data_IF_364331496589
#
_entry.id   IF_364331496589
#
_cell.length_a   1.000
_cell.length_b   1.000
_cell.length_c   1.000
_cell.angle_alpha   90.00
_cell.angle_beta   90.00
_cell.angle_gamma   90.00
#
_symmetry.space_group_name_H-M   'P 1'
#
loop_
_entity.id
_entity.type
_entity.pdbx_description
1 polymer ?
#
# COMPACT_ATOMS: atom_id res chain seq x y z
N UNK A 1 -9.26 -1.09 0.12
CA UNK A 1 -9.49 0.22 -0.49
C UNK A 1 -9.74 -0.10 -1.96
N UNK A 2 -10.51 1.08 -2.85
CA UNK A 2 -10.36 0.86 -4.13
C UNK A 2 -9.53 1.58 -5.24
N UNK A 3 -8.48 1.20 -5.94
CA UNK A 3 -7.99 1.67 -6.34
C UNK A 3 -7.68 1.89 -8.14
N UNK A 4 -7.63 2.86 -8.92
CA UNK A 4 -8.07 2.97 -10.29
C UNK A 4 -6.23 3.05 -10.52
N UNK A 5 -6.04 1.97 -11.45
CA UNK A 5 -4.60 1.96 -11.96
C UNK A 5 -4.61 2.21 -13.50
N UNK A 6 -3.10 2.09 -13.92
CA UNK A 6 -2.76 2.80 -15.19
C UNK A 6 -3.90 1.77 -16.01
N UNK A 7 -4.10 2.69 -17.04
CA UNK A 7 -5.46 1.87 -18.10
C UNK A 7 -6.95 2.06 -17.28
N UNK A 8 -7.04 2.98 -16.47
CA UNK A 8 -8.47 3.05 -15.86
C UNK A 8 -9.14 1.91 -15.33
N UNK A 9 -8.28 1.07 -15.18
CA UNK A 9 -8.88 -0.47 -14.85
C UNK A 9 -8.40 -0.18 -13.00
N UNK A 10 -10.02 -0.54 -12.05
CA UNK A 10 -10.22 -0.54 -10.73
C UNK A 10 -9.66 -2.04 -10.31
N UNK A 11 -9.39 -1.72 -8.98
CA UNK A 11 -8.79 -3.37 -8.56
C UNK A 11 -8.98 -2.96 -6.82
N UNK A 12 -9.49 -3.62 -6.04
CA UNK A 12 -9.41 -3.62 -4.77
C UNK A 12 -8.17 -4.36 -4.11
N UNK A 13 -7.52 -2.70 -3.18
CA UNK A 13 -6.26 -3.53 -2.79
C UNK A 13 -6.67 -3.67 -0.47
N UNK A 14 -6.35 -5.03 -0.50
CA UNK A 14 -6.72 -4.58 0.86
C UNK A 14 -5.81 -3.81 1.90
N UNK A 15 -6.05 -3.44 3.02
CA UNK A 15 -5.92 -2.47 4.41
C UNK A 15 -5.18 -3.35 5.49
N UNK A 16 -4.01 -3.53 5.89
CA UNK A 16 -3.76 -3.70 7.00
C UNK A 16 -4.42 -3.15 8.31
N UNK A 17 -4.94 -3.81 9.27
CA UNK A 17 -6.01 -3.11 10.42
C UNK A 17 -4.92 -2.17 10.90
N UNK A 18 -2.95 -2.15 11.13
CA UNK A 18 -2.70 -0.77 11.64
C UNK A 18 -2.85 0.45 10.50
N UNK A 19 -3.10 0.16 9.77
CA UNK A 19 -2.99 1.49 8.38
C UNK A 19 -4.37 1.72 9.27
N UNK A 20 -5.39 1.07 9.66
CA UNK A 20 -6.54 1.65 9.69
C UNK A 20 -6.73 3.18 10.81
N UNK A 21 -6.27 3.07 11.86
CA UNK A 21 -6.73 3.94 12.62
C UNK A 21 -6.06 5.52 11.87
N UNK A 22 -4.85 5.40 11.63
CA UNK A 22 -3.85 6.16 10.92
C UNK A 22 -4.39 6.66 9.85
N UNK A 23 -5.26 5.83 8.99
CA UNK A 23 -5.52 6.22 7.99
C UNK A 23 -6.96 6.92 7.87
N UNK A 24 -7.89 6.70 9.05
CA UNK A 24 -9.15 7.37 9.74
C UNK A 24 -9.02 9.13 10.21
N UNK A 25 -7.93 8.87 11.11
CA UNK A 25 -7.13 9.90 11.83
C UNK A 25 -6.89 11.20 11.04
N UNK A 26 -6.11 10.77 9.78
CA UNK A 26 -5.75 11.75 8.49
C UNK A 26 -7.38 12.01 7.54
N UNK A 27 -8.33 11.14 7.62
CA UNK A 27 -9.52 11.42 7.31
C UNK A 27 -10.37 12.84 7.65
N UNK A 28 -10.17 12.15 9.26
CA UNK A 28 -10.95 13.08 10.11
C UNK A 28 -10.00 14.56 10.07
N UNK A 29 -8.81 14.78 9.99
CA UNK A 29 -7.87 15.40 11.20
C UNK A 29 -7.05 16.34 9.66
N UNK A 30 -6.37 15.10 9.49
CA UNK A 30 -5.27 15.73 8.26
C UNK A 30 -6.00 16.42 6.93
N UNK A 31 -6.70 15.30 6.24
CA UNK A 31 -7.02 15.40 4.70
C UNK A 31 -8.28 17.01 4.89
N UNK A 32 -9.13 17.17 5.85
CA UNK A 32 -9.52 18.39 5.75
C UNK A 32 -8.43 19.60 5.77
N UNK A 33 -7.76 19.79 6.85
CA UNK A 33 -6.65 20.64 6.40
C UNK A 33 -6.22 21.39 5.12
N UNK A 34 -5.83 20.25 4.03
CA UNK A 34 -4.92 20.26 3.00
C UNK A 34 -6.10 20.34 2.25
N UNK A 35 -7.36 20.06 1.92
CA UNK A 35 -8.23 20.77 1.22
C UNK A 35 -9.11 21.53 1.64
N UNK A 36 -8.89 22.16 3.01
CA UNK A 36 -10.05 23.67 2.77
C UNK A 36 -9.97 24.94 1.90
N UNK A 37 -8.51 25.12 1.68
CA UNK A 37 -8.95 26.25 0.20
C UNK A 37 -8.90 26.57 -1.00
N UNK A 38 -8.57 24.68 -1.72
CA UNK A 38 -9.24 24.39 -2.60
C UNK A 38 -9.69 22.72 -2.79
N UNK A 39 -10.75 22.47 -2.95
CA UNK A 39 -11.61 21.26 -3.00
C UNK A 39 -10.91 20.54 -3.98
N UNK A 40 -11.15 18.88 -3.27
CA UNK A 40 -10.23 17.72 -3.97
C UNK A 40 -11.00 16.14 -3.97
N UNK A 41 -11.41 15.46 -4.80
CA UNK A 41 -11.90 14.19 -4.49
C UNK A 41 -10.95 13.45 -4.30
N UNK A 42 -9.04 13.47 -4.57
CA UNK A 42 -8.11 12.87 -4.49
C UNK A 42 -8.31 12.29 -2.77
N UNK A 43 -8.03 11.17 -2.36
CA UNK A 43 -7.64 10.52 -1.29
C UNK A 43 -6.13 11.40 -0.48
N UNK A 44 -5.52 11.45 -1.28
CA UNK A 44 -4.18 12.27 -1.07
C UNK A 44 -3.52 13.26 -1.78
N UNK A 45 -4.11 14.58 -1.71
CA UNK A 45 -4.15 15.77 -2.46
C UNK A 45 -3.04 16.29 -1.84
N UNK A 46 -2.45 16.86 -2.67
CA UNK A 46 -1.00 17.74 -2.18
C UNK A 46 -1.68 19.01 -1.69
N UNK A 47 -0.94 19.87 -1.30
CA UNK A 47 -1.35 21.45 -0.70
C UNK A 47 -2.60 22.46 -1.79
N UNK A 48 -1.91 21.85 -2.64
CA UNK A 48 -2.79 22.74 -4.24
C UNK A 48 -3.82 21.82 -4.80
N UNK A 49 -4.57 20.91 -3.71
CA UNK A 49 -4.92 20.33 -4.16
C UNK A 49 -5.00 18.90 -5.68
N UNK A 50 -3.80 18.87 -6.03
CA UNK A 50 -3.67 17.71 -7.00
C UNK A 50 -3.00 16.91 -6.65
N UNK A 51 -3.07 15.70 -7.35
CA UNK A 51 -2.28 14.22 -7.33
C UNK A 51 -0.91 14.27 -7.04
N UNK A 52 -0.49 14.20 -6.14
CA UNK A 52 1.38 13.50 -5.13
C UNK A 52 1.96 12.87 -6.41
N UNK A 53 3.08 13.58 -7.17
CA UNK A 53 3.61 12.99 -8.12
C UNK A 53 4.69 11.85 -7.18
N UNK A 54 4.84 10.92 -8.17
CA UNK A 54 5.93 9.48 -7.58
C UNK A 54 7.28 10.35 -6.87
N UNK A 55 7.62 11.35 -7.13
CA UNK A 55 9.16 12.16 -7.06
C UNK A 55 8.80 12.71 -5.73
N UNK A 56 7.89 13.18 -5.26
CA UNK A 56 7.81 13.13 -4.33
C UNK A 56 7.15 12.23 -3.22
N UNK A 57 6.54 11.06 -3.69
CA UNK A 57 6.54 10.17 -2.37
C UNK A 57 7.91 9.46 -2.41
N UNK A 58 8.78 9.58 -3.04
CA UNK A 58 9.82 8.54 -2.79
C UNK A 58 10.84 9.90 -2.31
N UNK A 59 10.91 11.09 -2.15
CA UNK A 59 11.36 11.99 -1.40
C UNK A 59 10.81 11.83 -0.30
N UNK A 60 9.91 12.25 -0.08
CA UNK A 60 8.90 11.46 1.51
C UNK A 60 9.59 10.37 1.74
N UNK A 61 9.44 9.55 1.04
CA UNK A 61 9.92 7.81 1.99
C UNK A 61 11.31 7.76 2.11
N UNK A 62 11.99 8.66 1.59
CA UNK A 62 13.38 8.54 1.86
C UNK A 62 13.79 9.18 3.24
N UNK A 63 12.71 10.83 3.14
CA UNK A 63 13.21 11.08 4.14
C UNK A 63 12.73 10.75 5.62
N UNK A 64 11.59 10.34 5.35
CA UNK A 64 10.93 9.52 6.95
C UNK A 64 12.01 8.29 6.90
N UNK A 65 12.24 7.55 6.17
CA UNK A 65 13.27 6.55 6.41
C UNK A 65 14.98 7.06 7.19
N UNK A 66 15.45 8.23 6.48
CA UNK A 66 16.04 8.57 7.38
C UNK A 66 16.32 9.08 8.88
N UNK A 67 15.13 9.60 9.32
CA UNK A 67 14.68 9.98 10.42
C UNK A 67 14.38 8.85 11.59
N UNK A 68 14.07 7.91 10.87
CA UNK A 68 14.16 6.55 11.41
C UNK A 68 15.54 5.11 11.90
N UNK A 69 16.72 6.85 11.04
CA UNK A 69 17.91 5.75 11.30
C UNK A 69 18.33 5.08 10.12
N UNK A 70 17.37 4.41 9.07
CA UNK A 70 17.16 3.49 8.02
C UNK A 70 18.42 3.69 7.19
N UNK A 71 19.30 3.42 7.39
CA UNK A 71 20.74 3.41 6.43
C UNK A 71 20.75 2.94 4.57
N UNK A 72 19.62 1.78 4.29
CA UNK A 72 19.61 1.70 3.31
C UNK A 72 18.71 3.10 2.18
N UNK A 73 19.23 3.03 1.07
CA UNK A 73 18.22 3.42 0.12
C UNK A 73 16.79 3.05 -0.41
N UNK A 74 15.60 3.75 0.81
CA UNK A 74 14.66 3.54 0.63
C UNK A 74 13.76 4.24 -0.41
N UNK A 75 12.74 3.29 -0.82
CA UNK A 75 11.78 3.59 -2.24
C UNK A 75 10.29 3.01 -1.78
N UNK A 76 9.49 3.82 -2.30
CA UNK A 76 7.86 2.76 -2.57
C UNK A 76 8.28 1.41 -3.28
N UNK A 77 8.96 0.93 -4.50
CA UNK A 77 9.84 -0.02 -4.78
C UNK A 77 10.02 -1.06 -3.66
N UNK A 78 11.35 -0.65 -2.95
CA UNK A 78 11.97 -1.34 -1.77
C UNK A 78 10.77 -1.93 -1.50
N UNK A 79 9.98 -1.68 -0.36
CA UNK A 79 8.25 -2.05 0.18
C UNK A 79 7.89 -2.57 -0.63
N UNK A 80 7.13 -2.36 -1.40
CA UNK A 80 6.73 -3.28 -2.50
C UNK A 80 7.75 -4.54 -2.80
N UNK A 81 8.51 -4.53 -2.93
CA UNK A 81 9.44 -5.60 -2.85
C UNK A 81 9.14 -6.78 -1.29
N UNK A 82 9.63 -5.98 -1.02
CA UNK A 82 9.80 -6.37 0.36
C UNK A 82 8.41 -6.56 1.07
N UNK A 83 7.34 -6.34 0.83
CA UNK A 83 6.15 -7.03 0.99
C UNK A 83 5.79 -8.38 0.37
N UNK A 84 6.27 -8.68 -0.96
CA UNK A 84 5.84 -9.64 -1.90
C UNK A 84 6.92 -10.53 -1.58
N UNK A 85 8.36 -10.33 -0.91
CA UNK A 85 8.76 -11.30 -0.33
C UNK A 85 8.67 -12.04 0.78
N UNK A 86 8.38 -10.80 1.76
CA UNK A 86 7.94 -11.55 3.40
C UNK A 86 6.39 -12.21 2.91
N UNK A 87 5.53 -12.61 2.03
CA UNK A 87 4.53 -12.60 1.91
C UNK A 87 4.95 -14.20 1.53
N UNK A 88 5.41 -14.55 0.40
CA UNK A 88 6.45 -15.29 -0.27
C UNK A 88 6.93 -16.36 0.82
N UNK A 89 7.78 -15.79 1.78
CA UNK A 89 8.67 -16.48 2.77
C UNK A 89 7.56 -17.00 3.56
N UNK A 90 6.75 -16.36 3.84
CA UNK A 90 5.29 -16.94 5.38
C UNK A 90 4.63 -17.88 4.60
N UNK A 91 4.76 -18.39 3.05
CA UNK A 91 3.80 -19.46 2.41
C UNK A 91 2.86 -18.86 1.93
N UNK A 92 2.66 -17.74 2.06
CA UNK A 92 1.44 -17.25 0.76
C UNK A 92 1.67 -17.45 -0.48
N UNK A 93 0.52 -17.85 -1.21
CA UNK A 93 0.72 -18.41 -3.23
C UNK A 93 0.99 -17.48 -3.79
N UNK A 94 2.09 -17.41 -4.86
CA UNK A 94 2.51 -16.01 -5.55
C UNK A 94 1.02 -16.02 -5.93
N UNK A 95 0.50 -16.34 -6.56
CA UNK A 95 -0.87 -15.75 -7.32
C UNK A 95 -1.65 -14.47 -6.58
N UNK A 96 -1.55 -14.72 -5.46
CA UNK A 96 -2.25 -13.92 -4.18
C UNK A 96 -0.97 -12.40 -4.11
N UNK A 97 0.17 -13.11 -4.21
CA UNK A 97 0.77 -11.77 -4.18
C UNK A 97 0.95 -10.63 -5.48
N UNK A 98 0.94 -11.61 -6.25
CA UNK A 98 0.72 -11.05 -7.77
C UNK A 98 -0.42 -10.06 -8.34
N UNK A 99 -1.40 -10.67 -7.66
CA UNK A 99 -3.13 -10.07 -8.07
C UNK A 99 -2.71 -8.27 -7.00
N UNK A 100 -2.58 -9.06 -5.84
CA UNK A 100 -2.36 -7.86 -4.75
C UNK A 100 -1.46 -6.89 -5.08
N UNK A 101 -0.40 -7.15 -5.71
CA UNK A 101 0.69 -5.91 -6.51
C UNK A 101 0.25 -5.53 -8.29
N UNK A 102 -0.76 -6.33 -8.59
CA UNK A 102 -1.38 -6.19 -9.67
C UNK A 102 -0.23 -6.04 -10.98
N UNK A 103 0.67 -7.30 -10.88
CA UNK A 103 1.60 -7.56 -12.01
C UNK A 103 0.78 -7.87 -12.68
N UNK A 104 0.92 -7.59 -14.54
CA UNK A 104 0.81 -7.65 -15.58
C UNK A 104 0.56 -8.58 -16.37
N UNK A 105 2.04 -9.65 -16.30
CA UNK A 105 2.70 -10.27 -17.01
C UNK A 105 2.55 -11.83 -16.66
N UNK A 106 1.39 -12.67 -16.96
CA UNK A 106 1.25 -13.96 -17.00
C UNK A 106 1.64 -14.26 -18.34
N UNK A 107 2.65 -14.40 -19.03
CA UNK A 107 2.73 -15.03 -20.47
C UNK A 107 2.58 -16.18 -19.65
N UNK A 108 1.19 -16.70 -19.68
CA UNK A 108 0.95 -18.10 -19.79
C UNK A 108 -0.59 -18.75 -19.79
N UNK A 109 -1.28 -19.08 -20.94
CA UNK A 109 -3.21 -19.32 -20.98
C UNK A 109 -3.33 -20.32 -20.08
N UNK A 110 -2.68 -20.59 -19.15
CA UNK A 110 -3.25 -21.54 -18.35
C UNK A 110 -5.23 -20.90 -17.38
N UNK A 111 -6.07 -22.10 -17.66
CA UNK A 111 -7.24 -21.50 -16.67
C UNK A 111 -7.02 -21.03 -15.30
N UNK A 112 -6.75 -20.10 -14.82
CA UNK A 112 -6.78 -19.54 -13.08
C UNK A 112 -8.20 -19.42 -13.21
N UNK A 113 -8.70 -20.01 -12.31
CA UNK A 113 -9.62 -19.95 -10.68
C UNK A 113 -9.27 -17.95 -10.42
N UNK A 114 -10.37 -17.56 -10.83
CA UNK A 114 -9.85 -16.09 -9.95
C UNK A 114 -10.06 -15.79 -8.98
N UNK A 115 -8.98 -15.21 -8.75
CA UNK A 115 -8.89 -14.67 -6.68
C UNK A 115 -9.98 -14.03 -6.67
N UNK A 116 -10.82 -14.38 -5.84
CA UNK A 116 -11.98 -13.19 -5.40
C UNK A 116 -11.14 -12.44 -4.31
N UNK A 117 -11.80 -11.14 -4.10
CA UNK A 117 -11.27 -10.29 -2.91
C UNK A 117 -11.50 -10.92 -1.66
N UNK A 118 -12.26 -11.67 -1.26
CA UNK A 118 -12.09 -12.65 -0.28
C UNK A 118 -10.95 -13.14 0.18
N UNK A 119 -10.11 -14.14 -0.95
CA UNK A 119 -9.05 -14.50 -1.24
C UNK A 119 -7.92 -14.11 -0.94
N UNK A 120 -8.16 -12.86 -1.28
CA UNK A 120 -7.11 -11.65 -1.39
C UNK A 120 -6.64 -11.02 0.49
N UNK A 121 -8.17 -10.91 1.01
CA UNK A 121 -8.16 -10.20 1.80
C UNK A 121 -7.57 -11.73 3.17
N UNK A 122 -8.32 -12.43 2.72
CA UNK A 122 -7.79 -13.87 3.66
C UNK A 122 -6.20 -13.91 3.50
N UNK A 123 -5.88 -13.99 2.56
CA UNK A 123 -4.12 -13.74 2.27
C UNK A 123 -3.39 -12.68 3.05
N UNK A 124 -3.90 -11.49 2.79
CA UNK A 124 -3.14 -10.31 3.15
C UNK A 124 -3.02 -10.44 4.39
N UNK A 125 -3.91 -11.09 5.55
CA UNK A 125 -4.58 -10.75 6.84
C UNK A 125 -3.60 -11.85 7.30
N UNK A 126 -3.53 -13.33 6.95
CA UNK A 126 -2.49 -14.15 7.10
C UNK A 126 -0.86 -14.30 6.86
N UNK A 127 -0.69 -13.25 5.86
CA UNK A 127 0.66 -13.40 5.29
C UNK A 127 1.42 -11.95 5.56
N UNK A 128 0.77 -10.86 5.83
CA UNK A 128 1.08 -9.71 5.43
C UNK A 128 1.89 -9.23 7.04
N UNK A 129 3.47 -9.31 6.88
CA UNK A 129 4.22 -8.32 7.66
C UNK A 129 3.57 -7.92 8.68
N UNK A 130 3.25 -6.83 8.41
CA UNK A 130 2.27 -6.25 9.93
C UNK A 130 1.32 -6.77 10.38
N UNK A 131 0.95 -7.92 10.03
CA UNK A 131 -0.35 -8.58 11.07
C UNK A 131 0.24 -9.77 11.55
N UNK A 132 1.61 -10.17 11.55
CA UNK A 132 2.31 -11.11 12.57
C UNK A 132 2.32 -10.79 14.03
N UNK A 133 2.06 -11.40 15.08
CA UNK A 133 2.00 -11.50 15.92
C UNK A 133 3.25 -10.59 16.89
N UNK A 134 4.31 -11.01 15.82
CA UNK A 134 5.89 -10.15 16.54
C UNK A 134 5.65 -8.74 15.96
N UNK A 135 4.83 -8.12 14.92
CA UNK A 135 4.80 -6.82 14.58
C UNK A 135 4.41 -5.85 15.40
N UNK A 136 5.43 -4.74 16.35
CA UNK A 136 5.33 -3.95 17.03
C UNK A 136 5.03 -2.68 16.24
N UNK A 137 4.58 -2.00 16.05
CA UNK A 137 4.47 -0.53 15.54
C UNK A 137 5.45 0.39 16.45
N UNK A 138 6.45 1.07 15.48
CA UNK A 138 6.64 1.71 15.98
C UNK A 138 6.12 3.28 17.05
N UNK A 139 6.28 2.85 18.49
CA UNK A 139 6.12 4.35 19.27
C UNK A 139 5.86 5.50 18.72
N UNK A 140 4.90 5.97 18.36
CA UNK A 140 4.76 7.62 18.40
C UNK A 140 6.07 8.35 17.77
N UNK A 141 6.29 8.56 16.65
CA UNK A 141 6.67 9.35 16.11
C UNK A 141 6.10 10.70 15.73
#
# INVERSE_FOLDING_TARGET
>A
MLVTGKGSRDRVVPIGEWVIPYALEYLHCGRPYLVRLIASDLLFPTRNGRMMDSSTLDKNVKRYAQAAGITINMSPHVFRHACATHMIQAGADIRYVQELLGHRDLGSTQVYTSVTITDLKKAHAKYHPANRDDFEPAAGA
#
